data_IF_888165887613
#
_entry.id   IF_888165887613
#
_cell.length_a   1.000
_cell.length_b   1.000
_cell.length_c   1.000
_cell.angle_alpha   90.00
_cell.angle_beta   90.00
_cell.angle_gamma   90.00
#
_symmetry.space_group_name_H-M   'P 1'
#
loop_
_entity.id
_entity.type
_entity.pdbx_description
1 polymer ?
#
# COMPACT_ATOMS: atom_id res chain seq x y z
N UNK A 1 -45.78 -14.99 33.16
CA UNK A 1 -44.75 -13.59 33.15
C UNK A 1 -43.61 -13.19 32.40
N UNK A 2 -43.40 -13.14 31.30
CA UNK A 2 -41.62 -12.66 30.59
C UNK A 2 -42.07 -11.77 29.54
N UNK A 3 -43.04 -10.94 29.03
CA UNK A 3 -42.91 -10.70 27.86
C UNK A 3 -41.66 -9.75 27.36
N UNK A 4 -41.23 -10.00 26.74
CA UNK A 4 -39.68 -9.18 25.99
C UNK A 4 -40.25 -8.59 25.05
N UNK A 5 -40.87 -7.25 25.45
CA UNK A 5 -40.73 -5.94 23.98
C UNK A 5 -39.53 -5.70 23.55
N UNK A 6 -39.23 -5.80 22.12
CA UNK A 6 -38.21 -5.88 21.07
C UNK A 6 -38.76 -4.47 20.93
N UNK A 7 -37.70 -3.36 20.94
CA UNK A 7 -38.16 -1.81 20.72
C UNK A 7 -37.22 -2.15 19.21
N UNK A 8 -38.16 -2.00 17.80
CA UNK A 8 -37.46 -1.90 16.82
C UNK A 8 -37.37 -0.53 16.66
N UNK A 9 -35.83 0.01 16.27
CA UNK A 9 -35.73 1.57 15.97
C UNK A 9 -35.98 1.77 14.80
N UNK A 10 -37.07 2.04 14.36
CA UNK A 10 -37.42 2.80 12.66
C UNK A 10 -36.45 4.33 12.85
N UNK A 11 -35.51 4.31 11.95
CA UNK A 11 -34.40 5.53 11.80
C UNK A 11 -35.01 5.77 10.69
N UNK A 12 -35.60 7.22 10.68
CA UNK A 12 -36.27 8.42 9.74
C UNK A 12 -35.08 8.39 8.73
N UNK A 13 -35.47 7.40 7.60
CA UNK A 13 -34.73 7.83 6.21
C UNK A 13 -35.65 8.88 5.36
N UNK A 14 -34.67 9.97 5.87
CA UNK A 14 -35.22 11.47 4.73
C UNK A 14 -35.23 11.20 3.67
N UNK A 15 -36.28 10.83 2.60
CA UNK A 15 -35.97 11.09 1.50
C UNK A 15 -36.08 12.11 1.13
N UNK A 16 -34.44 12.67 0.38
CA UNK A 16 -34.17 13.70 -0.49
C UNK A 16 -34.54 13.41 -1.40
N UNK A 17 -35.77 14.70 -1.93
CA UNK A 17 -36.18 14.68 -3.42
C UNK A 17 -35.11 14.57 -4.42
N UNK A 18 -35.50 13.75 -5.30
CA UNK A 18 -34.80 13.71 -6.85
C UNK A 18 -35.31 14.72 -7.61
N UNK A 19 -35.09 16.17 -8.02
CA UNK A 19 -35.18 16.94 -8.63
C UNK A 19 -34.77 16.21 -10.13
N UNK A 20 -36.03 16.11 -10.77
CA UNK A 20 -36.20 15.37 -12.16
C UNK A 20 -35.78 17.18 -13.29
N UNK A 21 -35.06 17.75 -13.31
CA UNK A 21 -34.55 18.49 -14.41
C UNK A 21 -34.44 18.01 -15.91
N UNK A 22 -35.34 17.98 -16.33
CA UNK A 22 -35.70 17.52 -17.73
C UNK A 22 -35.71 18.94 -18.46
N UNK A 23 -34.41 19.91 -18.95
CA UNK A 23 -34.50 20.81 -19.87
C UNK A 23 -33.34 20.40 -20.90
N UNK A 24 -33.38 19.44 -22.17
CA UNK A 24 -32.95 19.32 -23.40
C UNK A 24 -33.32 20.42 -24.27
N UNK A 25 -31.73 21.36 -23.75
CA UNK A 25 -31.71 22.49 -24.73
C UNK A 25 -30.14 21.57 -25.48
N UNK A 26 -31.06 21.57 -27.04
CA UNK A 26 -30.11 20.90 -27.49
C UNK A 26 -29.39 22.63 -28.57
N UNK A 27 -28.40 22.84 -28.11
CA UNK A 27 -27.02 23.67 -28.68
C UNK A 27 -26.20 22.66 -29.69
N UNK A 28 -26.07 23.55 -30.56
CA UNK A 28 -24.84 23.31 -31.74
C UNK A 28 -23.48 22.43 -31.09
N UNK A 29 -22.83 20.97 -31.72
CA UNK A 29 -22.06 20.68 -31.67
C UNK A 29 -20.84 21.23 -32.52
N UNK A 30 -19.99 22.19 -31.92
CA UNK A 30 -18.72 22.65 -32.13
C UNK A 30 -18.05 22.44 -31.33
N UNK A 31 -17.70 21.22 -30.27
CA UNK A 31 -16.61 21.04 -29.55
C UNK A 31 -15.22 20.44 -29.67
N UNK A 32 -14.51 21.46 -30.40
CA UNK A 32 -13.36 21.29 -30.97
C UNK A 32 -12.62 20.43 -29.84
N UNK A 33 -11.91 19.18 -30.36
CA UNK A 33 -12.24 18.23 -28.97
C UNK A 33 -10.11 18.39 -29.31
N UNK A 34 -9.56 19.14 -28.24
CA UNK A 34 -8.28 19.54 -28.09
C UNK A 34 -7.73 18.16 -27.77
N UNK A 35 -7.18 17.40 -27.97
CA UNK A 35 -6.69 16.08 -27.57
C UNK A 35 -5.19 17.23 -26.75
N UNK A 36 -5.11 16.67 -25.35
CA UNK A 36 -4.08 17.30 -25.07
C UNK A 36 -3.03 16.42 -25.62
N UNK A 37 -1.87 16.70 -25.87
CA UNK A 37 -0.67 15.65 -26.37
C UNK A 37 0.13 14.97 -25.44
N UNK A 38 0.14 13.84 -25.72
CA UNK A 38 1.43 12.94 -25.46
C UNK A 38 1.12 13.14 -23.40
N UNK A 39 0.72 11.95 -23.41
CA UNK A 39 1.27 10.77 -22.14
C UNK A 39 2.56 10.09 -22.56
N UNK A 40 3.51 10.32 -21.87
CA UNK A 40 4.83 9.82 -22.55
C UNK A 40 4.28 8.87 -21.47
N UNK A 41 4.47 7.39 -22.02
CA UNK A 41 4.29 6.31 -21.31
C UNK A 41 5.61 5.96 -20.74
N UNK A 42 6.42 6.42 -19.23
CA UNK A 42 7.40 5.70 -18.96
C UNK A 42 7.31 4.70 -18.61
N UNK A 43 7.78 3.60 -19.80
CA UNK A 43 8.01 2.13 -19.18
C UNK A 43 9.19 2.08 -18.40
N UNK A 44 8.76 2.37 -16.88
CA UNK A 44 9.94 1.82 -15.88
C UNK A 44 9.10 0.10 -15.16
N UNK A 45 9.92 -0.59 -16.11
CA UNK A 45 9.50 -2.17 -15.34
C UNK A 45 10.99 -2.86 -15.74
N UNK A 46 12.10 -2.07 -15.10
CA UNK A 46 13.49 -2.98 -15.15
C UNK A 46 13.16 -3.11 -13.70
N UNK A 47 12.89 -4.68 -14.22
CA UNK A 47 12.90 -6.09 -12.81
C UNK A 47 14.11 -6.59 -12.75
N UNK A 48 14.78 -5.56 -12.01
CA UNK A 48 16.29 -5.63 -11.55
C UNK A 48 15.88 -6.99 -10.42
N UNK A 49 16.23 -7.97 -10.46
CA UNK A 49 16.31 -8.98 -9.52
C UNK A 49 17.85 -8.91 -8.95
N UNK A 50 17.84 -8.32 -7.39
CA UNK A 50 18.85 -8.04 -6.66
C UNK A 50 18.38 -10.34 -5.95
N UNK A 51 19.02 -10.90 -6.36
CA UNK A 51 19.06 -11.99 -5.51
C UNK A 51 20.23 -12.06 -4.78
N UNK A 52 19.60 -11.58 -3.49
CA UNK A 52 19.97 -11.38 -2.05
C UNK A 52 20.97 -12.78 -1.48
N UNK A 53 22.14 -13.15 -1.97
CA UNK A 53 22.72 -14.37 -1.74
C UNK A 53 23.73 -13.66 -0.47
N UNK A 54 23.47 -14.54 0.50
CA UNK A 54 24.40 -15.04 1.58
C UNK A 54 25.53 -14.49 1.80
N UNK A 55 25.73 -13.28 2.88
CA UNK A 55 26.86 -13.42 3.28
C UNK A 55 26.56 -13.64 4.69
N UNK A 56 26.80 -14.89 5.08
CA UNK A 56 27.18 -15.65 5.96
C UNK A 56 28.29 -16.54 5.52
N UNK A 57 29.98 -16.11 6.19
CA UNK A 57 31.08 -16.48 5.92
C UNK A 57 32.23 -16.21 6.76
N UNK A 58 31.94 -16.53 8.11
CA UNK A 58 32.62 -17.26 8.97
C UNK A 58 33.61 -16.43 9.84
N UNK A 59 33.38 -16.01 10.73
CA UNK A 59 34.33 -15.47 11.85
C UNK A 59 35.49 -16.89 11.62
N UNK A 60 36.82 -16.25 11.63
CA UNK A 60 37.90 -16.76 11.83
C UNK A 60 39.07 -15.63 11.21
N UNK A 61 39.61 -14.90 12.02
CA UNK A 61 40.86 -15.47 12.54
C UNK A 61 41.22 -14.56 13.72
N UNK A 62 41.79 -15.30 14.84
CA UNK A 62 42.78 -14.85 16.07
C UNK A 62 44.06 -15.00 15.77
N UNK A 63 44.88 -13.73 15.91
CA UNK A 63 46.90 -13.89 16.29
C UNK A 63 47.07 -14.10 15.46
N UNK A 64 48.36 -13.06 15.53
CA UNK A 64 49.35 -13.36 15.03
C UNK A 64 50.81 -12.20 15.48
N UNK A 65 51.87 -12.30 16.57
CA UNK A 65 52.98 -12.16 16.56
C UNK A 65 53.04 -10.00 16.17
N UNK A 66 53.54 -9.67 17.64
CA UNK A 66 54.98 -9.67 17.78
C UNK A 66 56.24 -9.02 16.84
N UNK A 67 57.18 -8.32 17.90
CA UNK A 67 58.15 -8.02 17.65
C UNK A 67 58.69 -7.24 15.85
N UNK A 68 58.70 -5.41 15.98
CA UNK A 68 60.57 -5.07 15.57
C UNK A 68 61.07 -4.24 16.47
N UNK A 69 61.79 -4.43 16.62
CA UNK A 69 62.83 -3.80 17.35
C UNK A 69 63.30 -2.31 16.35
N UNK A 70 64.05 -1.51 17.17
CA UNK A 70 65.21 -1.12 16.16
C UNK A 70 65.50 0.49 14.97
N UNK A 71 64.46 0.97 15.40
CA UNK A 71 65.05 2.36 14.77
C UNK A 71 65.51 3.07 15.26
N UNK A 72 66.59 3.40 15.55
CA UNK A 72 67.81 4.26 15.86
C UNK A 72 67.90 5.66 16.14
N UNK A 73 68.02 5.82 17.75
CA UNK A 73 67.50 7.60 18.09
C UNK A 73 69.08 8.64 16.77
N UNK A 74 68.58 9.42 16.16
CA UNK A 74 69.43 9.89 15.61
C UNK A 74 69.44 11.59 16.24
N UNK A 75 69.96 12.37 16.49
CA UNK A 75 69.78 13.58 17.34
C UNK A 75 69.63 14.83 16.10
N UNK A 76 68.45 15.34 16.75
CA UNK A 76 67.75 16.36 15.76
C UNK A 76 69.18 17.32 15.45
N UNK A 77 69.64 17.87 14.43
CA UNK A 77 70.51 19.26 14.03
C UNK A 77 69.91 20.69 14.61
N UNK A 78 70.90 21.34 15.21
CA UNK A 78 70.81 22.48 16.02
C UNK A 78 69.80 23.45 14.96
N UNK A 79 68.82 24.30 15.61
CA UNK A 79 68.25 25.22 14.83
C UNK A 79 68.91 26.37 14.30
N UNK A 80 68.14 26.57 13.16
CA UNK A 80 69.24 27.72 12.47
C UNK A 80 69.17 29.14 13.23
N UNK A 81 69.67 30.17 13.34
CA UNK A 81 69.82 31.10 14.74
C UNK A 81 68.38 32.19 13.79
N UNK A 82 67.10 32.74 14.61
CA UNK A 82 66.44 33.47 14.62
C UNK A 82 66.34 34.66 13.41
N UNK A 83 65.43 34.66 12.47
CA UNK A 83 65.57 35.97 11.92
C UNK A 83 64.75 37.10 12.63
N UNK A 84 65.48 38.07 12.99
CA UNK A 84 64.78 39.13 13.64
C UNK A 84 63.25 39.62 12.78
N UNK A 85 62.50 39.09 13.53
CA UNK A 85 61.18 38.96 13.18
C UNK A 85 60.70 40.73 13.79
N UNK A 86 60.10 42.00 12.64
CA UNK A 86 59.97 43.23 13.08
C UNK A 86 58.53 42.36 13.45
N UNK A 87 57.41 42.43 14.61
CA UNK A 87 56.51 42.12 14.83
C UNK A 87 55.20 42.83 14.37
N UNK A 88 54.92 42.38 13.14
CA UNK A 88 54.16 42.79 12.03
C UNK A 88 52.69 42.65 13.38
N UNK A 89 51.83 43.44 13.98
CA UNK A 89 50.63 42.77 14.64
C UNK A 89 49.70 42.23 13.71
N UNK A 90 49.87 40.73 13.85
CA UNK A 90 48.57 39.89 12.99
C UNK A 90 47.37 40.21 13.91
N UNK A 91 46.22 40.84 13.30
CA UNK A 91 45.07 40.79 14.13
C UNK A 91 44.69 39.57 13.40
N UNK A 92 44.57 38.30 13.92
CA UNK A 92 44.30 37.60 13.83
C UNK A 92 42.35 37.80 13.74
N UNK A 93 41.88 37.98 13.05
CA UNK A 93 40.04 37.84 12.98
C UNK A 93 39.96 36.25 13.31
N UNK A 94 39.14 35.98 14.69
CA UNK A 94 38.88 35.04 14.89
C UNK A 94 37.40 34.67 14.07
N UNK A 95 37.24 33.98 12.83
CA UNK A 95 36.45 33.30 12.19
C UNK A 95 35.37 32.85 12.94
N UNK A 96 34.30 32.89 13.70
CA UNK A 96 33.16 32.48 14.32
C UNK A 96 32.65 31.58 13.70
N UNK A 97 33.20 30.11 13.72
CA UNK A 97 32.28 28.99 13.10
C UNK A 97 31.15 29.30 14.10
N UNK A 98 29.98 29.29 13.24
CA UNK A 98 28.79 29.29 14.07
C UNK A 98 28.06 27.61 13.59
N UNK A 99 28.81 26.78 14.54
CA UNK A 99 28.99 25.28 13.76
C UNK A 99 27.23 25.37 14.91
N UNK A 100 26.38 24.83 14.17
CA UNK A 100 24.97 24.40 15.15
C UNK A 100 25.38 23.71 15.76
N UNK A 101 25.09 23.38 17.14
CA UNK A 101 25.03 21.69 17.65
C UNK A 101 24.74 20.73 16.55
N UNK A 102 25.51 19.20 17.10
CA UNK A 102 24.89 18.48 16.30
C UNK A 102 23.43 17.98 16.52
N UNK A 103 23.08 17.92 17.89
CA UNK A 103 21.87 17.59 18.39
C UNK A 103 21.09 18.49 18.01
N UNK A 104 20.90 20.24 17.29
CA UNK A 104 20.08 21.20 16.41
C UNK A 104 19.56 20.65 15.25
N UNK A 105 20.97 20.09 14.46
CA UNK A 105 20.97 19.71 12.88
C UNK A 105 19.87 18.30 13.15
N UNK A 106 20.49 17.31 13.90
CA UNK A 106 19.21 16.20 14.04
C UNK A 106 17.97 16.66 14.25
N UNK A 107 17.27 17.75 15.21
CA UNK A 107 16.38 18.20 15.20
C UNK A 107 15.93 18.62 14.32
N UNK A 108 16.08 19.48 13.13
CA UNK A 108 15.89 20.01 12.03
C UNK A 108 15.85 18.87 10.90
N UNK A 109 16.53 17.81 11.26
CA UNK A 109 16.48 17.13 10.04
C UNK A 109 15.09 16.12 10.14
N UNK A 110 15.01 15.91 11.65
CA UNK A 110 13.49 15.27 11.71
C UNK A 110 12.70 15.77 11.59
N UNK A 111 12.65 17.13 11.75
CA UNK A 111 11.27 18.32 11.29
C UNK A 111 10.87 17.98 9.86
N UNK A 112 12.41 18.51 9.17
CA UNK A 112 12.19 18.51 7.66
C UNK A 112 11.56 17.21 7.15
N UNK A 113 12.52 16.02 7.72
CA UNK A 113 12.32 14.85 6.92
C UNK A 113 11.16 14.09 8.09
N UNK A 114 10.43 14.21 8.30
CA UNK A 114 9.56 13.56 8.98
C UNK A 114 10.26 12.43 9.86
N UNK A 115 11.39 12.36 10.51
CA UNK A 115 11.90 11.29 11.03
C UNK A 115 11.25 10.95 12.20
N UNK A 116 10.78 9.98 12.70
CA UNK A 116 10.28 9.27 14.16
C UNK A 116 11.94 9.30 14.99
N UNK A 117 11.81 9.78 16.11
CA UNK A 117 12.81 9.35 16.87
C UNK A 117 12.87 8.25 17.47
N UNK A 118 14.12 7.55 17.44
CA UNK A 118 14.15 6.52 17.62
C UNK A 118 14.29 6.16 19.17
N UNK A 119 13.31 5.89 20.04
CA UNK A 119 13.01 5.80 21.20
C UNK A 119 13.22 4.05 21.98
N UNK A 120 13.55 4.30 22.94
CA UNK A 120 13.76 2.33 23.24
C UNK A 120 12.49 1.95 23.87
N UNK A 121 11.09 2.30 23.13
CA UNK A 121 9.68 1.94 23.52
C UNK A 121 9.54 1.38 22.33
N UNK A 122 9.04 -0.01 22.23
CA UNK A 122 7.59 -0.80 20.89
C UNK A 122 6.61 0.66 20.58
N UNK A 123 6.90 1.75 19.57
CA UNK A 123 6.09 2.25 19.25
C UNK A 123 5.10 1.97 18.10
N UNK A 124 5.28 0.70 17.72
CA UNK A 124 4.42 0.32 16.49
C UNK A 124 4.74 0.48 15.07
N UNK A 125 6.09 1.30 14.86
CA UNK A 125 6.31 1.81 13.30
C UNK A 125 7.14 0.68 12.70
N UNK A 126 7.02 -0.18 12.88
CA UNK A 126 7.38 -1.42 12.35
C UNK A 126 6.34 -2.06 11.44
N UNK A 127 5.44 -1.81 12.46
CA UNK A 127 3.57 -2.67 11.75
C UNK A 127 3.19 -1.24 10.71
N UNK A 128 3.92 -0.15 11.20
CA UNK A 128 3.07 0.61 9.85
C UNK A 128 3.91 0.88 8.81
N UNK A 129 5.04 0.66 8.86
CA UNK A 129 6.94 0.41 8.00
C UNK A 129 6.05 -0.75 6.89
N UNK A 130 5.45 -1.55 7.36
CA UNK A 130 4.75 -2.63 6.23
C UNK A 130 3.95 -2.19 5.61
N UNK A 131 3.86 -2.44 4.18
CA UNK A 131 3.42 -2.44 3.36
C UNK A 131 2.19 -2.58 3.54
N UNK A 132 1.13 -2.19 3.14
CA UNK A 132 -0.51 -2.84 2.61
C UNK A 132 -0.65 -3.93 1.99
N UNK A 133 -0.38 -5.18 2.70
CA UNK A 133 -1.05 -6.31 1.60
C UNK A 133 -2.49 -6.32 1.22
N UNK A 134 -2.93 -5.99 2.09
CA UNK A 134 -4.75 -6.59 2.07
C UNK A 134 -5.44 -6.23 0.77
N UNK A 135 -4.81 -5.28 -0.50
CA UNK A 135 -5.67 -4.88 -1.38
C UNK A 135 -4.99 -5.79 -2.50
N UNK A 136 -4.21 -6.92 -2.44
CA UNK A 136 -3.12 -7.96 -3.11
C UNK A 136 -3.70 -9.28 -2.99
N UNK A 137 -4.05 -9.17 -1.73
CA UNK A 137 -4.78 -10.54 -1.40
C UNK A 137 -6.45 -10.68 -1.54
N UNK A 138 -7.15 -9.52 -1.79
CA UNK A 138 -8.42 -9.31 -2.15
C UNK A 138 -8.22 -9.42 -3.45
N UNK A 139 -7.57 -9.24 -4.53
CA UNK A 139 -7.42 -9.53 -5.86
C UNK A 139 -7.09 -11.19 -6.15
N UNK A 140 -6.77 -12.07 -5.15
CA UNK A 140 -5.77 -13.38 -5.33
C UNK A 140 -6.49 -14.08 -6.21
N UNK A 141 -7.85 -14.07 -6.27
CA UNK A 141 -8.64 -14.62 -7.09
C UNK A 141 -9.28 -14.04 -8.07
N UNK A 142 -9.21 -14.41 -8.93
CA UNK A 142 -9.77 -13.62 -10.52
C UNK A 142 -10.96 -13.24 -9.93
N UNK A 143 -11.62 -12.06 -9.92
CA UNK A 143 -13.59 -12.18 -9.96
C UNK A 143 -13.96 -12.84 -11.36
N UNK A 144 -14.59 -14.04 -11.06
CA UNK A 144 -15.63 -14.45 -12.52
C UNK A 144 -16.28 -13.72 -13.15
N UNK A 145 -15.81 -13.78 -14.12
CA UNK A 145 -16.75 -13.20 -15.57
C UNK A 145 -17.87 -13.23 -15.15
N UNK A 146 -19.24 -14.08 -14.94
CA UNK A 146 -20.24 -14.38 -14.71
C UNK A 146 -20.94 -13.19 -14.03
N UNK A 147 -20.45 -12.86 -13.15
CA UNK A 147 -21.14 -11.37 -12.31
C UNK A 147 -20.75 -10.93 -12.86
N UNK A 148 -19.71 -9.73 -13.98
CA UNK A 148 -20.02 -8.93 -14.71
C UNK A 148 -21.03 -9.04 -15.61
N UNK A 149 -20.87 -10.05 -16.55
CA UNK A 149 -21.34 -10.16 -17.44
C UNK A 149 -23.10 -10.19 -17.19
N UNK A 150 -23.69 -10.75 -15.94
CA UNK A 150 -25.06 -10.46 -15.51
C UNK A 150 -25.69 -9.28 -15.34
N UNK A 151 -24.33 -8.55 -14.72
CA UNK A 151 -24.36 -7.09 -14.26
C UNK A 151 -24.73 -6.38 -15.71
N UNK A 152 -23.94 -6.28 -16.33
CA UNK A 152 -23.83 -5.81 -17.88
C UNK A 152 -25.44 -6.01 -18.46
N UNK A 153 -25.63 -7.26 -18.70
CA UNK A 153 -27.24 -7.75 -19.21
C UNK A 153 -28.44 -6.99 -18.09
N UNK A 154 -28.17 -6.56 -16.71
CA UNK A 154 -29.23 -6.35 -16.22
C UNK A 154 -29.44 -4.45 -16.29
N UNK A 155 -28.09 -4.18 -16.71
CA UNK A 155 -27.99 -2.51 -17.32
C UNK A 155 -28.69 -2.31 -18.19
N UNK A 156 -28.44 -3.16 -19.30
CA UNK A 156 -28.29 -2.79 -21.14
C UNK A 156 -29.57 -3.33 -21.65
N UNK A 157 -30.36 -4.25 -20.72
CA UNK A 157 -31.44 -4.58 -21.06
C UNK A 157 -31.77 -5.66 -22.37
N UNK A 158 -30.87 -5.02 -23.26
CA UNK A 158 -31.24 -5.47 -25.15
C UNK A 158 -30.33 -6.41 -25.04
N UNK A 159 -29.63 -7.62 -24.34
CA UNK A 159 -29.16 -8.74 -24.33
C UNK A 159 -29.65 -9.55 -24.23
N UNK A 160 -29.69 -10.75 -24.64
CA UNK A 160 -30.49 -11.88 -24.51
C UNK A 160 -29.65 -12.44 -22.64
N UNK A 161 -30.33 -12.81 -22.00
CA UNK A 161 -30.04 -13.22 -20.40
C UNK A 161 -28.68 -14.27 -20.45
N UNK A 162 -27.57 -13.03 -20.18
CA UNK A 162 -26.20 -14.31 -20.09
C UNK A 162 -26.37 -15.82 -19.07
N UNK A 163 -26.36 -16.81 -19.59
CA UNK A 163 -26.88 -18.07 -19.29
C UNK A 163 -25.23 -19.24 -19.36
N UNK A 164 -25.20 -19.72 -18.56
CA UNK A 164 -23.61 -20.43 -18.91
C UNK A 164 -24.56 -22.10 -19.40
N UNK A 165 -23.98 -22.63 -20.23
CA UNK A 165 -24.23 -23.78 -20.96
C UNK A 165 -24.62 -24.95 -19.91
N UNK A 166 -23.73 -24.83 -18.89
CA UNK A 166 -23.57 -25.75 -17.34
C UNK A 166 -24.97 -25.22 -16.59
N UNK A 167 -25.01 -24.23 -16.52
CA UNK A 167 -26.61 -23.97 -15.90
C UNK A 167 -27.47 -23.86 -16.71
N UNK A 168 -27.87 -23.65 -18.15
CA UNK A 168 -28.77 -23.61 -18.71
C UNK A 168 -29.34 -25.85 -18.77
N UNK A 169 -28.14 -26.59 -18.90
CA UNK A 169 -28.18 -27.95 -18.82
C UNK A 169 -28.99 -28.12 -17.13
N UNK A 170 -28.44 -27.35 -16.38
CA UNK A 170 -29.11 -27.61 -15.02
C UNK A 170 -30.62 -27.26 -14.87
N UNK A 171 -31.25 -25.98 -15.28
CA UNK A 171 -32.44 -25.49 -15.62
C UNK A 171 -33.29 -26.55 -16.05
N UNK A 172 -32.95 -27.07 -17.54
CA UNK A 172 -33.54 -28.00 -18.02
C UNK A 172 -33.69 -29.42 -17.54
N UNK A 173 -32.82 -29.92 -16.42
CA UNK A 173 -32.86 -30.88 -15.60
C UNK A 173 -33.99 -30.77 -15.09
N UNK A 174 -33.59 -29.70 -13.87
CA UNK A 174 -34.42 -29.28 -12.79
C UNK A 174 -36.02 -29.15 -13.34
N UNK A 175 -36.48 -28.28 -14.38
CA UNK A 175 -37.54 -28.17 -15.28
C UNK A 175 -38.25 -30.03 -15.61
N UNK A 176 -37.55 -30.99 -16.23
CA UNK A 176 -38.02 -32.35 -16.81
C UNK A 176 -38.02 -33.07 -15.15
N UNK A 177 -37.33 -32.52 -14.47
CA UNK A 177 -37.75 -33.45 -13.03
C UNK A 177 -39.15 -33.19 -11.46
N UNK A 178 -39.71 -31.75 -11.96
CA UNK A 178 -40.83 -30.92 -11.93
C UNK A 178 -41.43 -31.40 -12.74
N UNK A 179 -41.86 -31.91 -14.14
CA UNK A 179 -42.74 -32.49 -14.80
C UNK A 179 -43.10 -33.70 -14.69
N UNK A 180 -42.21 -34.28 -13.71
CA UNK A 180 -42.08 -36.05 -13.23
C UNK A 180 -42.54 -35.55 -11.75
N UNK A 181 -42.54 -35.10 -11.12
CA UNK A 181 -43.39 -34.88 -9.75
C UNK A 181 -41.57 -34.89 -9.00
N UNK A 182 -40.86 -34.91 -9.10
CA UNK A 182 -39.32 -35.16 -8.32
C UNK A 182 -38.62 -33.61 -7.95
N UNK A 183 -39.45 -32.64 -8.79
CA UNK A 183 -38.47 -31.25 -8.04
C UNK A 183 -38.50 -31.44 -6.45
N UNK A 184 -37.21 -30.67 -6.29
CA UNK A 184 -37.53 -30.30 -5.04
C UNK A 184 -38.43 -29.51 -4.42
N UNK A 185 -38.83 -30.30 -2.96
CA UNK A 185 -40.29 -29.66 -2.12
C UNK A 185 -39.74 -28.05 -1.92
N UNK A 186 -41.05 -27.62 -1.69
CA UNK A 186 -40.73 -26.52 -0.79
C UNK A 186 -40.29 -26.66 0.43
N UNK A 187 -39.16 -25.60 1.02
CA UNK A 187 -38.63 -26.00 2.49
C UNK A 187 -39.62 -26.00 3.72
N UNK A 188 -39.47 -26.84 3.99
CA UNK A 188 -39.80 -27.07 5.39
C UNK A 188 -41.29 -28.43 4.87
N UNK A 189 -41.34 -28.42 3.74
CA UNK A 189 -42.41 -29.48 3.35
C UNK A 189 -41.96 -30.82 3.19
N UNK A 190 -40.76 -30.99 3.54
CA UNK A 190 -40.42 -32.67 3.57
C UNK A 190 -40.88 -33.51 4.29
N UNK A 191 -40.54 -35.28 4.25
CA UNK A 191 -41.24 -36.15 4.71
C UNK A 191 -41.18 -35.66 6.27
N UNK A 192 -40.42 -35.36 6.80
CA UNK A 192 -40.38 -35.07 8.24
C UNK A 192 -41.69 -34.43 8.94
N UNK A 193 -41.73 -33.33 7.75
CA UNK A 193 -42.82 -31.88 8.42
C UNK A 193 -44.29 -32.65 8.51
N UNK A 194 -45.16 -34.01 7.43
CA UNK A 194 -45.99 -34.82 7.89
C UNK A 194 -45.85 -35.67 8.89
N UNK A 195 -44.69 -36.13 9.55
CA UNK A 195 -45.18 -36.65 10.98
C UNK A 195 -45.22 -36.46 11.96
N UNK A 196 -45.20 -35.04 12.29
CA UNK A 196 -45.62 -34.15 13.73
C UNK A 196 -47.14 -33.85 13.93
N UNK A 197 -48.11 -33.83 12.50
CA UNK A 197 -49.49 -33.51 12.62
C UNK A 197 -49.83 -35.28 12.64
#
# INVERSE_FOLDING_TARGET
DASSCFRVFCGDFVLSHVRTSSEYREGPLTSTINFPQTYRIWNQSETFIHTREENDVVASQKASTADDDNALDSPPPPPPPPPHHQQQQQHTYQKIKIMASKAALDKVRKEIFGNIPVRNMRTGNQVLRKPDVGPYLAKYYMESMDKSARKAWQTFGYMPPYTTELQERRLLKNEKLRMKGKGAPKKGAGKRATKGK
#
